data_IF_501474499007
#
_entry.id   IF_501474499007
#
_cell.length_a   1.000
_cell.length_b   1.000
_cell.length_c   1.000
_cell.angle_alpha   90.00
_cell.angle_beta   90.00
_cell.angle_gamma   90.00
#
_symmetry.space_group_name_H-M   'P 1'
#
loop_
_entity.id
_entity.type
_entity.pdbx_description
1 polymer ?
#
# COMPACT_ATOMS: atom_id res chain seq x y z
N UNK A 1 -13.95 9.63 -22.87
CA UNK A 1 -12.33 9.82 -22.37
C UNK A 1 -12.02 10.49 -21.18
N UNK A 2 -12.68 11.55 -21.65
CA UNK A 2 -12.43 13.13 -20.54
C UNK A 2 -12.57 12.70 -18.84
N UNK A 3 -13.42 11.17 -18.66
CA UNK A 3 -14.05 11.69 -17.45
C UNK A 3 -12.69 10.43 -16.66
N UNK A 4 -12.24 9.63 -17.73
CA UNK A 4 -11.62 8.68 -16.81
C UNK A 4 -10.17 9.22 -16.12
N UNK A 5 -9.53 10.35 -16.93
CA UNK A 5 -8.10 10.63 -16.38
C UNK A 5 -8.75 12.19 -15.00
N UNK A 6 -10.08 12.74 -15.60
CA UNK A 6 -10.46 13.45 -14.61
C UNK A 6 -10.79 12.82 -12.97
N UNK A 7 -11.80 11.33 -13.00
CA UNK A 7 -10.90 10.69 -11.98
C UNK A 7 -9.81 10.09 -11.36
N UNK A 8 -9.36 9.63 -12.18
CA UNK A 8 -8.02 9.27 -11.80
C UNK A 8 -7.01 10.33 -11.52
N UNK A 9 -7.09 11.67 -11.24
CA UNK A 9 -6.56 13.18 -11.06
C UNK A 9 -6.55 13.30 -9.36
N UNK A 10 -8.23 13.36 -9.47
CA UNK A 10 -8.80 13.63 -7.83
C UNK A 10 -8.31 12.09 -6.96
N UNK A 11 -8.42 11.02 -7.32
CA UNK A 11 -8.64 9.99 -6.82
C UNK A 11 -7.11 9.95 -6.21
N UNK A 12 -6.21 10.08 -7.35
CA UNK A 12 -4.59 10.02 -7.06
C UNK A 12 -4.15 11.28 -6.17
N UNK A 13 -4.56 12.43 -6.15
CA UNK A 13 -4.75 13.70 -5.29
C UNK A 13 -5.01 13.24 -3.56
N UNK A 14 -6.04 12.77 -3.67
CA UNK A 14 -6.75 12.28 -2.30
C UNK A 14 -5.61 11.18 -1.52
N UNK A 15 -5.11 10.04 -2.76
CA UNK A 15 -4.16 9.16 -1.80
C UNK A 15 -3.08 9.83 -1.61
N UNK A 16 -2.33 10.47 -2.79
CA UNK A 16 -1.41 11.37 -2.17
C UNK A 16 -1.08 12.21 -0.66
N UNK A 17 -2.57 12.92 -0.73
CA UNK A 17 -2.83 13.36 0.82
C UNK A 17 -3.17 12.52 1.54
N UNK A 18 -3.86 11.54 1.87
CA UNK A 18 -3.88 10.82 2.98
C UNK A 18 -2.66 10.01 3.26
N UNK A 19 -1.89 9.88 2.23
CA UNK A 19 -0.56 8.98 2.63
C UNK A 19 0.67 10.03 3.40
N UNK A 20 0.54 10.98 2.69
CA UNK A 20 1.05 12.14 2.78
C UNK A 20 1.11 12.04 4.60
N UNK A 21 -0.38 12.39 5.38
CA UNK A 21 -0.70 12.48 6.27
C UNK A 21 -0.19 11.29 7.12
N UNK A 22 -0.68 10.18 6.92
CA UNK A 22 -0.03 9.10 7.39
C UNK A 22 1.89 8.43 7.92
N UNK A 23 2.71 9.55 6.92
CA UNK A 23 4.01 9.80 6.93
C UNK A 23 4.16 11.28 7.96
N UNK A 24 3.79 11.75 8.01
CA UNK A 24 4.02 13.18 8.53
C UNK A 24 4.30 13.06 10.19
N UNK A 25 3.63 11.85 10.92
CA UNK A 25 3.96 11.54 12.45
C UNK A 25 5.47 11.11 11.97
N UNK A 26 5.65 10.61 11.37
CA UNK A 26 7.17 9.25 11.59
C UNK A 26 8.09 10.29 10.92
N UNK A 27 7.95 11.35 9.84
CA UNK A 27 8.86 12.05 9.45
C UNK A 27 9.28 13.19 10.51
N UNK A 28 8.40 13.71 11.78
CA UNK A 28 8.58 14.52 12.66
C UNK A 28 9.39 13.88 13.69
N UNK A 29 9.14 12.50 13.94
CA UNK A 29 9.84 11.90 15.14
C UNK A 29 10.69 12.38 15.40
N UNK A 30 11.97 12.80 14.77
CA UNK A 30 13.48 12.93 15.10
C UNK A 30 13.20 14.44 16.06
N UNK A 31 12.32 15.41 15.86
CA UNK A 31 12.54 16.45 16.57
C UNK A 31 10.76 16.58 17.55
N UNK A 32 9.76 15.58 17.28
CA UNK A 32 8.44 15.35 18.74
C UNK A 32 9.01 14.33 19.63
N UNK A 33 9.68 13.32 19.21
CA UNK A 33 9.97 12.25 20.52
C UNK A 33 10.82 13.33 21.72
N UNK A 34 11.66 14.02 21.51
CA UNK A 34 12.37 14.71 22.51
C UNK A 34 11.20 15.39 23.71
N UNK A 35 10.55 16.14 23.14
CA UNK A 35 9.60 16.93 23.28
C UNK A 35 8.34 15.47 24.43
N UNK A 36 8.12 14.66 23.95
CA UNK A 36 7.31 13.69 23.96
C UNK A 36 7.64 12.83 25.71
N UNK A 37 9.16 12.86 25.08
CA UNK A 37 9.68 11.61 26.45
C UNK A 37 10.46 10.26 25.47
N UNK A 38 9.60 10.06 24.71
CA UNK A 38 9.34 9.33 23.46
C UNK A 38 10.68 8.28 23.23
N UNK A 39 10.49 6.88 22.79
CA UNK A 39 11.71 6.28 21.82
C UNK A 39 11.18 6.29 20.60
N UNK A 40 11.91 5.59 19.74
CA UNK A 40 12.08 5.33 18.49
C UNK A 40 11.39 4.22 18.10
N UNK A 41 10.98 3.24 18.92
CA UNK A 41 9.61 2.28 19.09
C UNK A 41 8.23 2.66 19.06
N UNK A 42 8.53 4.14 19.45
CA UNK A 42 6.81 3.94 19.71
C UNK A 42 6.39 4.55 17.92
N UNK A 43 7.90 4.75 17.22
CA UNK A 43 7.59 5.32 15.54
C UNK A 43 6.44 4.26 14.73
N UNK A 44 7.27 3.25 15.28
CA UNK A 44 7.12 1.32 15.00
C UNK A 44 5.72 1.05 15.44
N UNK A 45 5.15 1.38 16.93
CA UNK A 45 4.60 1.07 17.47
C UNK A 45 2.76 1.71 16.60
N UNK A 46 3.31 3.26 16.31
CA UNK A 46 2.31 4.50 15.50
C UNK A 46 2.26 3.67 14.06
N UNK A 47 2.81 3.01 13.43
CA UNK A 47 3.50 3.03 11.82
C UNK A 47 1.91 1.69 12.08
N UNK A 48 2.64 0.67 12.95
CA UNK A 48 1.58 -0.56 13.27
C UNK A 48 0.12 -0.26 13.39
N UNK A 49 0.08 0.50 14.25
CA UNK A 49 -1.29 1.01 15.02
C UNK A 49 -2.20 1.58 13.33
N UNK A 50 -1.47 2.48 12.70
CA UNK A 50 -2.08 2.79 11.31
C UNK A 50 -2.41 1.55 10.12
N UNK A 51 -1.59 0.96 10.30
CA UNK A 51 -2.03 -0.34 9.36
C UNK A 51 -2.92 -1.44 10.02
N UNK A 52 -2.93 -1.59 11.32
CA UNK A 52 -3.87 -2.42 11.69
C UNK A 52 -5.42 -1.36 12.07
N UNK A 53 -5.38 -0.22 12.34
CA UNK A 53 -7.03 0.39 11.55
C UNK A 53 -7.13 0.55 10.27
N UNK A 54 -6.53 0.58 9.48
CA UNK A 54 -6.67 0.40 7.91
C UNK A 54 -6.84 -0.99 7.69
N UNK A 55 -6.51 -2.18 8.31
CA UNK A 55 -6.87 -3.34 7.96
C UNK A 55 -8.38 -3.88 7.92
N UNK A 56 -8.59 -2.82 9.70
CA UNK A 56 -10.03 -2.79 9.89
C UNK A 56 -11.02 -2.25 8.82
N UNK A 57 -11.11 -1.00 8.83
CA UNK A 57 -11.98 -0.27 8.15
C UNK A 57 -11.69 -0.32 6.61
N UNK A 58 -10.93 -0.86 5.93
CA UNK A 58 -11.05 -1.34 4.77
C UNK A 58 -12.11 -2.50 4.55
N UNK A 59 -11.93 -3.51 5.81
CA UNK A 59 -13.07 -4.71 5.21
C UNK A 59 -14.46 -3.58 5.15
N UNK A 60 -14.51 -2.83 6.30
CA UNK A 60 -15.68 -2.21 6.13
C UNK A 60 -15.93 -1.27 4.98
N UNK A 61 -15.46 -0.72 4.58
CA UNK A 61 -15.21 0.30 3.39
C UNK A 61 -16.28 0.08 2.12
N UNK A 62 -16.58 -1.49 1.41
CA UNK A 62 -16.96 -1.65 -0.02
C UNK A 62 -18.70 -1.67 0.74
N UNK A 63 -19.21 -1.82 1.65
CA UNK A 63 -20.15 -1.69 1.68
C UNK A 63 -20.80 -0.06 2.23
N UNK A 64 -19.65 0.54 2.55
CA UNK A 64 -19.90 1.45 2.51
C UNK A 64 -20.27 2.88 1.48
N UNK A 65 -18.83 2.19 0.42
CA UNK A 65 -19.27 2.67 -0.79
C UNK A 65 -20.36 2.80 -1.38
N UNK A 66 -20.75 1.80 -1.49
CA UNK A 66 -22.12 1.50 -2.09
C UNK A 66 -22.96 2.25 -1.57
N UNK A 67 -23.05 2.78 -0.60
CA UNK A 67 -24.48 3.20 0.16
C UNK A 67 -24.08 4.59 -0.11
N UNK A 68 -22.95 5.14 0.16
CA UNK A 68 -22.69 6.87 0.62
C UNK A 68 -21.96 7.34 -0.99
N UNK A 69 -21.06 6.38 -1.21
CA UNK A 69 -20.42 6.97 -2.79
C UNK A 69 -19.45 6.66 -2.14
N UNK A 70 -18.62 6.26 -3.24
CA UNK A 70 -16.94 6.55 -3.19
C UNK A 70 -16.05 7.63 -2.73
N UNK A 71 -16.54 9.00 -3.41
CA UNK A 71 -16.00 10.18 -3.36
C UNK A 71 -16.53 10.66 -1.44
N UNK A 72 -17.69 10.42 -1.27
CA UNK A 72 -18.34 10.75 0.05
C UNK A 72 -17.13 10.03 1.04
N UNK A 73 -17.12 8.49 1.10
CA UNK A 73 -15.54 8.23 1.92
C UNK A 73 -14.04 8.24 2.20
N UNK A 74 -14.29 9.05 0.90
CA UNK A 74 -12.54 9.48 0.62
C UNK A 74 -12.95 11.11 1.54
N UNK A 75 -13.46 11.58 1.14
CA UNK A 75 -13.97 12.76 2.07
C UNK A 75 -13.86 12.15 3.79
N UNK A 76 -14.71 11.67 3.55
CA UNK A 76 -14.84 11.02 5.51
C UNK A 76 -13.16 10.71 5.75
N UNK A 77 -12.26 9.54 5.14
CA UNK A 77 -11.15 9.44 4.84
C UNK A 77 -9.99 10.57 5.36
N UNK A 78 -10.16 11.60 4.61
CA UNK A 78 -9.19 12.95 4.77
C UNK A 78 -9.68 13.54 5.77
N UNK A 79 -10.98 13.72 6.40
CA UNK A 79 -11.66 13.96 7.32
C UNK A 79 -10.99 13.72 8.74
N UNK A 80 -10.70 12.23 8.58
CA UNK A 80 -10.04 11.28 9.65
C UNK A 80 -8.73 11.51 9.83
N UNK A 81 -8.13 11.59 8.89
CA UNK A 81 -7.03 12.24 8.85
C UNK A 81 -6.25 13.49 9.56
N UNK A 82 -6.98 14.21 9.03
CA UNK A 82 -6.85 15.30 9.48
C UNK A 82 -7.21 15.83 10.51
N UNK A 83 -8.20 15.05 11.26
CA UNK A 83 -8.43 14.85 12.87
C UNK A 83 -7.61 14.38 13.55
N UNK A 84 -7.16 13.17 13.30
CA UNK A 84 -5.48 12.31 13.91
C UNK A 84 -4.82 13.46 13.95
N UNK A 85 -3.91 14.24 12.61
CA UNK A 85 -2.95 15.07 12.75
C UNK A 85 -3.29 15.94 13.85
N UNK A 86 -4.33 16.35 13.51
CA UNK A 86 -4.93 17.58 14.57
C UNK A 86 -4.71 17.32 16.48
N UNK A 87 -5.54 16.16 16.54
CA UNK A 87 -5.16 15.20 17.47
C UNK A 87 -3.22 15.02 18.32
N UNK A 88 -3.24 14.59 17.18
CA UNK A 88 -1.66 14.18 17.32
C UNK A 88 -0.91 16.05 17.72
N UNK A 89 -1.30 16.87 17.35
CA UNK A 89 -0.80 18.47 17.71
C UNK A 89 -1.00 18.52 18.93
N UNK A 90 -1.58 17.69 19.64
CA UNK A 90 -1.63 17.94 21.32
C UNK A 90 -0.66 18.03 22.14
N UNK A 91 0.25 16.81 21.36
CA UNK A 91 1.86 16.65 22.22
C UNK A 91 1.74 15.62 23.50
N UNK A 92 0.67 14.85 23.24
CA UNK A 92 0.78 13.97 24.42
C UNK A 92 0.85 12.44 23.90
N UNK A 93 1.25 11.67 24.52
CA UNK A 93 1.79 10.30 24.25
C UNK A 93 0.53 9.26 23.72
N UNK A 94 -1.19 9.57 24.50
CA UNK A 94 -2.08 8.72 24.31
C UNK A 94 -3.06 9.57 23.24
N UNK A 95 -2.46 10.74 23.12
CA UNK A 95 -2.63 11.42 21.33
C UNK A 95 -2.04 10.85 19.79
N UNK A 96 -0.87 10.34 20.46
CA UNK A 96 -0.50 9.55 19.12
C UNK A 96 -1.36 8.02 19.18
N UNK A 97 -1.56 7.23 19.63
CA UNK A 97 -2.62 6.67 19.90
C UNK A 97 -3.96 6.54 19.17
N UNK A 98 -4.72 7.84 19.36
CA UNK A 98 -6.00 7.91 18.54
C UNK A 98 -5.72 8.47 16.99
N UNK A 99 -4.56 9.79 17.33
CA UNK A 99 -4.07 10.17 15.84
C UNK A 99 -4.18 8.42 14.79
N UNK A 100 -2.87 7.58 15.71
CA UNK A 100 -2.74 5.97 14.47
C UNK A 100 -3.90 5.87 14.13
N UNK A 101 -5.14 5.00 15.30
CA UNK A 101 -5.86 5.02 15.10
C UNK A 101 -6.81 5.33 13.81
N UNK A 102 -7.15 7.02 13.90
CA UNK A 102 -7.75 7.73 12.91
C UNK A 102 -7.43 7.99 11.90
N UNK A 103 -5.45 8.20 11.78
CA UNK A 103 -4.86 7.88 9.93
C UNK A 103 -5.26 6.37 9.75
N UNK A 104 -5.02 5.45 10.41
CA UNK A 104 -5.42 4.11 9.76
C UNK A 104 -6.80 4.05 9.29
N UNK A 105 -7.63 4.53 10.20
CA UNK A 105 -8.84 4.27 9.32
C UNK A 105 -9.67 5.59 8.67
N UNK A 106 -8.95 6.63 8.38
CA UNK A 106 -9.20 7.23 7.26
C UNK A 106 -8.41 6.38 5.95
N UNK A 107 -7.13 5.67 6.06
CA UNK A 107 -6.22 5.01 5.02
C UNK A 107 -6.86 4.00 4.35
N UNK A 108 -7.44 2.90 5.26
CA UNK A 108 -7.76 1.61 4.62
C UNK A 108 -8.85 2.17 3.39
N UNK A 109 -10.12 2.98 4.07
CA UNK A 109 -11.21 2.72 2.52
C UNK A 109 -10.67 3.49 1.54
N UNK A 110 -9.53 4.46 1.78
CA UNK A 110 -9.39 5.09 0.39
C UNK A 110 -9.13 3.90 -1.03
N UNK A 111 -8.37 2.89 -1.12
CA UNK A 111 -8.36 2.36 -2.03
C UNK A 111 -9.16 1.61 -2.30
N UNK A 112 -10.05 0.68 -1.88
CA UNK A 112 -11.52 0.27 -1.84
C UNK A 112 -12.41 1.40 -2.51
N UNK A 113 -12.30 2.64 -2.21
CA UNK A 113 -13.00 3.79 -3.15
C UNK A 113 -12.84 3.85 -4.44
N UNK A 114 -10.95 4.38 -4.12
CA UNK A 114 -10.08 4.29 -5.86
C UNK A 114 -10.77 3.45 -6.65
N UNK A 115 -10.57 2.44 -6.30
CA UNK A 115 -11.16 0.87 -7.08
C UNK A 115 -12.05 1.24 -7.22
N UNK A 116 -13.39 1.38 -6.83
CA UNK A 116 -14.46 1.09 -7.63
C UNK A 116 -15.17 2.40 -8.56
N UNK A 117 -14.67 3.64 -8.30
CA UNK A 117 -14.45 4.55 -9.50
C UNK A 117 -13.53 4.01 -10.49
N UNK A 118 -12.53 3.89 -10.37
CA UNK A 118 -12.00 3.61 -11.82
C UNK A 118 -11.85 2.21 -12.21
N UNK A 119 -12.74 0.82 -11.14
CA UNK A 119 -13.47 0.08 -12.58
C UNK A 119 -14.08 0.31 -13.00
N UNK A 120 -15.10 1.15 -13.22
CA UNK A 120 -16.20 1.89 -13.51
C UNK A 120 -16.03 3.00 -14.62
N UNK A 121 -14.91 3.52 -14.97
CA UNK A 121 -14.56 4.86 -15.23
C UNK A 121 -13.36 4.27 -16.50
N UNK A 122 -12.53 3.54 -16.38
CA UNK A 122 -11.68 2.91 -16.72
C UNK A 122 -11.58 1.78 -18.37
N UNK A 123 -11.63 1.66 -19.32
CA UNK A 123 -11.55 0.90 -20.50
C UNK A 123 -10.52 0.10 -20.11
N UNK A 124 -10.99 -1.77 -20.16
CA UNK A 124 -10.28 -2.81 -19.75
C UNK A 124 -8.93 -3.01 -19.98
N UNK A 125 -8.79 -2.24 -21.36
CA UNK A 125 -7.13 -2.66 -21.73
C UNK A 125 -6.60 -1.06 -20.96
N UNK A 126 -6.90 -0.81 -20.57
CA UNK A 126 -5.95 0.70 -19.94
C UNK A 126 -5.84 0.30 -18.18
N UNK A 127 -6.21 -0.60 -17.38
CA UNK A 127 -6.53 -0.97 -16.19
C UNK A 127 -5.58 -1.23 -15.48
N UNK A 128 -4.26 -1.84 -16.04
CA UNK A 128 -3.57 -2.19 -15.18
C UNK A 128 -2.75 -1.09 -15.41
N UNK A 129 -2.35 0.20 -16.17
CA UNK A 129 -1.53 1.37 -16.16
C UNK A 129 -2.27 2.44 -15.03
N UNK A 130 -3.75 2.68 -15.25
CA UNK A 130 -4.91 3.61 -14.66
C UNK A 130 -4.54 3.00 -13.19
N UNK A 131 -4.68 1.93 -12.95
CA UNK A 131 -4.62 1.36 -11.34
C UNK A 131 -3.20 1.51 -10.42
N UNK A 132 -2.54 1.30 -11.94
CA UNK A 132 -0.65 1.91 -11.04
C UNK A 132 -0.73 2.98 -10.94
N UNK A 133 -0.90 3.75 -11.97
CA UNK A 133 -1.05 5.84 -11.83
C UNK A 133 -1.26 6.04 -10.73
N UNK A 134 -2.76 5.47 -10.32
CA UNK A 134 -3.60 5.67 -8.76
C UNK A 134 -2.43 5.29 -7.72
N UNK A 135 -1.84 4.43 -7.78
CA UNK A 135 -1.16 3.71 -6.99
C UNK A 135 0.29 4.63 -6.57
N UNK A 136 0.85 4.97 -7.76
CA UNK A 136 1.90 6.11 -7.34
C UNK A 136 1.65 7.09 -6.20
N UNK A 137 0.65 7.30 -6.01
CA UNK A 137 0.14 8.53 -4.94
C UNK A 137 0.68 8.43 -3.74
N UNK A 138 1.09 6.96 -3.06
CA UNK A 138 1.33 6.30 -2.04
C UNK A 138 2.55 6.90 -1.76
N UNK A 139 3.93 6.44 -2.51
CA UNK A 139 5.16 7.17 -2.78
C UNK A 139 5.23 8.90 -3.12
N UNK A 140 4.60 9.37 -4.12
CA UNK A 140 4.33 11.12 -3.85
C UNK A 140 3.77 11.46 -2.66
N UNK A 141 2.92 11.08 -1.84
CA UNK A 141 2.66 11.50 -0.60
C UNK A 141 3.58 11.08 0.60
N UNK A 142 4.61 10.28 -0.10
CA UNK A 142 5.57 10.09 1.23
C UNK A 142 7.04 10.87 0.77
N UNK A 143 6.85 11.50 -0.49
CA UNK A 143 7.91 12.25 -0.88
C UNK A 143 7.33 14.04 -0.44
N UNK A 144 6.72 14.26 -0.73
CA UNK A 144 5.24 15.58 0.00
C UNK A 144 5.78 15.75 1.25
N UNK A 145 5.23 14.06 2.22
CA UNK A 145 5.25 14.45 4.05
C UNK A 145 7.20 15.03 3.98
N UNK A 146 7.94 14.34 2.85
CA UNK A 146 10.04 14.36 3.08
C UNK A 146 10.09 15.74 2.69
N UNK A 147 9.11 16.56 1.80
CA UNK A 147 9.68 18.03 1.04
C UNK A 147 9.28 18.73 2.37
N UNK A 148 7.61 19.14 2.72
CA UNK A 148 7.26 20.01 3.12
C UNK A 148 6.96 20.09 4.81
N UNK A 149 7.16 18.81 4.95
CA UNK A 149 6.91 18.35 6.44
C UNK A 149 8.30 19.23 7.38
N UNK A 150 9.70 18.98 7.41
CA UNK A 150 10.15 19.82 7.46
C UNK A 150 10.18 21.18 7.61
N UNK A 151 10.03 21.30 6.67
CA UNK A 151 10.08 23.43 5.99
C UNK A 151 8.94 23.82 6.93
N UNK A 152 8.08 22.87 6.96
CA UNK A 152 6.58 23.84 7.79
C UNK A 152 7.39 23.37 9.42
N UNK A 153 8.18 22.78 9.88
CA UNK A 153 8.49 22.34 11.33
C UNK A 153 9.73 23.79 11.72
N UNK A 154 10.55 23.81 10.18
CA UNK A 154 11.20 25.76 10.77
C UNK A 154 10.48 26.44 11.01
N UNK A 155 9.05 26.67 9.72
CA UNK A 155 8.12 27.81 9.73
C UNK A 155 6.91 28.10 10.99
N UNK A 156 7.11 27.18 11.74
CA UNK A 156 5.30 27.07 12.53
C UNK A 156 5.66 26.05 13.28
N UNK A 157 7.00 25.41 13.85
CA UNK A 157 7.15 24.26 15.08
C UNK A 157 5.95 23.12 13.93
N UNK A 158 7.26 22.28 15.29
CA UNK A 158 6.24 20.21 14.73
C UNK A 158 4.50 20.30 14.96
N UNK A 159 3.96 21.37 16.12
CA UNK A 159 2.65 21.14 16.16
C UNK A 159 1.79 21.84 15.15
N UNK A 160 2.31 23.12 14.51
CA UNK A 160 1.60 23.67 13.56
C UNK A 160 1.94 22.82 12.14
N UNK A 161 2.85 22.33 11.89
CA UNK A 161 3.39 21.44 10.76
C UNK A 161 2.00 20.09 11.01
N UNK A 162 1.96 20.05 11.89
CA UNK A 162 0.82 19.00 12.16
C UNK A 162 -0.73 19.52 11.49
N UNK A 163 -0.85 20.68 11.98
CA UNK A 163 -2.07 21.39 11.88
C UNK A 163 -2.48 21.66 10.07
N UNK A 164 -1.11 22.61 9.83
CA UNK A 164 -1.13 22.92 8.40
C UNK A 164 -1.39 21.48 7.60
N UNK A 165 -1.08 20.45 7.73
CA UNK A 165 -1.04 19.17 6.85
C UNK A 165 -2.60 18.72 7.43
N UNK A 166 -3.28 19.16 8.29
CA UNK A 166 -4.54 18.47 8.86
C UNK A 166 -5.79 19.80 7.68
N UNK A 167 -5.36 20.72 7.85
CA UNK A 167 -5.51 21.50 6.88
C UNK A 167 -5.62 21.34 5.23
N UNK A 168 -4.75 20.97 4.94
CA UNK A 168 -4.59 20.51 3.76
C UNK A 168 -5.68 19.68 3.38
N UNK A 169 -5.56 18.64 4.15
CA UNK A 169 -6.79 16.91 4.10
C UNK A 169 -8.11 17.93 4.22
N UNK A 170 -8.67 18.63 5.06
CA UNK A 170 -10.07 19.54 4.74
C UNK A 170 -10.41 20.20 3.62
N UNK A 171 -8.94 20.97 3.48
CA UNK A 171 -8.97 21.57 2.11
C UNK A 171 -9.52 20.77 0.67
N UNK A 172 -8.64 19.14 0.48
CA UNK A 172 -9.00 18.28 -0.05
C UNK A 172 -10.57 17.59 0.02
N UNK A 173 -10.71 17.82 1.18
CA UNK A 173 -12.37 17.31 1.12
C UNK A 173 -13.16 18.09 0.34
N UNK A 174 -13.16 19.91 0.35
CA UNK A 174 -13.98 20.40 -0.13
C UNK A 174 -13.47 20.72 -1.36
N UNK A 175 -12.54 19.83 -1.98
CA UNK A 175 -12.38 19.89 -3.50
C UNK A 175 -13.19 19.00 -3.87
N UNK A 176 -12.74 18.03 -3.44
CA UNK A 176 -13.46 16.71 -3.51
C UNK A 176 -14.90 16.77 -4.04
N UNK A 177 -15.68 17.37 -2.94
CA UNK A 177 -17.29 17.76 -3.22
C UNK A 177 -17.54 18.28 -4.85
N UNK A 178 -16.82 18.71 -5.20
CA UNK A 178 -17.08 19.19 -6.71
C UNK A 178 -17.19 18.43 -7.57
N UNK A 179 -16.68 16.85 -7.49
CA UNK A 179 -17.21 16.00 -8.44
C UNK A 179 -17.63 15.15 -7.46
N UNK A 180 -17.98 14.80 -6.47
CA UNK A 180 -18.94 14.00 -6.07
C UNK A 180 -20.06 13.84 -6.72
N UNK A 181 -20.66 14.87 -7.14
CA UNK A 181 -22.06 14.31 -7.89
C UNK A 181 -21.68 13.49 -9.13
N UNK A 182 -20.93 13.50 -10.06
CA UNK A 182 -20.52 12.85 -11.14
C UNK A 182 -19.59 12.03 -10.65
N UNK A 183 -19.31 11.12 -9.86
CA UNK A 183 -18.49 9.99 -9.55
C UNK A 183 -19.59 8.93 -8.28
N UNK A 184 -20.32 9.30 -7.69
CA UNK A 184 -21.04 8.69 -6.92
C UNK A 184 -21.86 8.69 -7.74
N UNK A 185 -22.61 8.60 -8.63
CA UNK A 185 -24.03 8.57 -9.37
C UNK A 185 -24.64 7.19 -8.89
N UNK A 186 -23.66 6.19 -8.99
CA UNK A 186 -24.32 4.56 -8.81
C UNK A 186 -24.26 4.05 -7.40
N UNK A 187 -24.30 5.24 -5.97
CA UNK A 187 -25.43 4.74 -4.42
C UNK A 187 -26.31 4.57 -4.64
N UNK A 188 -26.65 3.50 -4.19
CA UNK A 188 -27.57 2.50 -3.44
C UNK A 188 -28.34 3.42 -2.91
N UNK A 189 -29.84 3.52 -3.20
CA UNK A 189 -31.14 4.20 -2.27
C UNK A 189 -31.76 3.08 -1.46
N UNK A 190 -31.39 2.19 -2.05
CA UNK A 190 -32.10 0.85 -0.81
C UNK A 190 -31.48 1.32 0.31
N UNK A 191 -32.24 0.13 1.50
CA UNK A 191 -31.81 0.36 3.08
C UNK A 191 -30.52 -0.50 3.08
N UNK A 192 -29.36 -0.42 3.89
CA UNK A 192 -28.19 -0.86 4.16
C UNK A 192 -28.56 -2.20 4.13
N UNK A 193 -27.99 -3.45 3.85
CA UNK A 193 -27.54 -4.53 3.73
C UNK A 193 -27.32 -4.18 5.14
N UNK A 194 -28.05 -5.09 6.37
CA UNK A 194 -27.33 -5.80 7.62
C UNK A 194 -25.66 -5.31 7.76
N UNK A 195 -25.40 -5.27 8.26
CA UNK A 195 -23.38 -4.69 8.65
C UNK A 195 -23.60 -6.25 9.21
N UNK A 196 -22.41 -6.95 8.25
CA UNK A 196 -22.22 -8.38 8.03
C UNK A 196 -20.49 -7.89 8.00
N UNK A 197 -19.90 -7.42 9.02
CA UNK A 197 -18.52 -6.90 8.59
C UNK A 197 -17.59 -8.16 8.07
N UNK A 198 -18.03 -9.34 8.64
CA UNK A 198 -16.71 -10.14 7.45
C UNK A 198 -17.32 -11.04 6.16
N UNK A 199 -18.68 -10.36 5.80
CA UNK A 199 -19.03 -10.90 4.25
C UNK A 199 -17.96 -10.29 3.04
N UNK A 200 -17.22 -9.55 3.34
CA UNK A 200 -16.03 -9.14 2.38
C UNK A 200 -14.52 -10.34 2.62
N UNK A 201 -14.83 -10.87 3.59
CA UNK A 201 -13.99 -12.28 3.58
C UNK A 201 -14.53 -13.33 3.46
N UNK A 202 -15.51 -13.29 3.42
CA UNK A 202 -16.70 -14.67 2.95
C UNK A 202 -16.47 -14.74 1.31
N UNK A 203 -16.79 -13.30 1.22
CA UNK A 203 -16.98 -13.18 -0.68
C UNK A 203 -15.62 -13.57 -1.03
N UNK A 204 -14.24 -13.58 -0.56
CA UNK A 204 -12.84 -13.86 -0.90
C UNK A 204 -12.62 -15.47 -0.79
N UNK A 205 -13.14 -15.82 0.28
CA UNK A 205 -12.82 -17.47 0.57
C UNK A 205 -14.31 -18.08 -0.41
N UNK A 206 -15.16 -17.35 -0.97
CA UNK A 206 -15.92 -18.35 -2.42
C UNK A 206 -15.58 -18.27 -3.53
N UNK A 207 -14.72 -17.25 -3.66
CA UNK A 207 -14.09 -17.10 -4.73
C UNK A 207 -12.50 -17.85 -5.29
N UNK A 208 -12.36 -19.27 -5.43
CA UNK A 208 -11.15 -19.60 -5.78
C UNK A 208 -9.74 -18.67 -5.91
N UNK A 209 -10.19 -18.01 -6.80
CA UNK A 209 -9.28 -17.32 -7.76
C UNK A 209 -9.10 -15.58 -6.77
N UNK A 210 -10.04 -14.89 -5.92
CA UNK A 210 -9.70 -13.89 -5.09
C UNK A 210 -8.99 -14.85 -3.89
N UNK A 211 -9.18 -15.64 -3.38
CA UNK A 211 -8.86 -16.50 -2.11
C UNK A 211 -7.29 -16.54 -2.71
N UNK A 212 -6.53 -17.07 -3.64
CA UNK A 212 -5.21 -16.85 -4.51
C UNK A 212 -4.79 -15.53 -4.15
N UNK A 213 -5.25 -14.47 -4.68
CA UNK A 213 -4.85 -13.04 -5.19
C UNK A 213 -4.73 -12.28 -3.57
N UNK A 214 -5.66 -12.98 -2.42
CA UNK A 214 -5.52 -12.28 -1.33
C UNK A 214 -4.01 -12.82 -0.54
N UNK A 215 -3.70 -14.39 -0.71
CA UNK A 215 -2.32 -15.35 -0.11
C UNK A 215 -1.03 -14.70 -1.31
N UNK A 216 -1.59 -13.71 -2.32
CA UNK A 216 -0.48 -13.37 -3.15
C UNK A 216 -0.23 -11.74 -2.70
N UNK A 217 -0.95 -11.22 -1.89
CA UNK A 217 -0.76 -9.47 -1.24
C UNK A 217 -0.63 -9.35 -0.02
N UNK A 218 -0.91 -10.32 0.68
CA UNK A 218 -0.81 -10.72 1.72
C UNK A 218 1.07 -10.62 2.09
N UNK A 219 1.41 -11.96 1.11
CA UNK A 219 3.30 -12.61 0.58
C UNK A 219 3.78 -10.99 0.41
N UNK A 220 3.37 -10.42 -0.72
CA UNK A 220 3.89 -9.32 -1.20
C UNK A 220 3.95 -7.97 -0.46
N UNK A 221 2.86 -7.87 -0.15
CA UNK A 221 2.54 -6.61 1.15
C UNK A 221 3.76 -6.66 2.48
N UNK A 222 4.53 -8.34 2.60
CA UNK A 222 5.17 -8.36 4.04
C UNK A 222 6.89 -8.06 3.06
N UNK A 223 7.00 -8.77 1.92
CA UNK A 223 8.00 -8.66 1.22
C UNK A 223 8.32 -7.54 0.78
N UNK A 224 7.35 -6.63 0.51
CA UNK A 224 7.77 -4.82 0.57
C UNK A 224 8.19 -4.51 1.49
N UNK A 225 7.05 -4.48 3.02
CA UNK A 225 7.61 -4.16 3.93
C UNK A 225 9.23 -4.40 4.74
N UNK A 226 9.12 -5.61 4.51
CA UNK A 226 10.53 -6.17 5.16
C UNK A 226 12.05 -5.50 4.62
N UNK A 227 11.59 -5.58 2.75
CA UNK A 227 12.43 -5.09 2.04
C UNK A 227 13.00 -3.36 2.28
N UNK A 228 11.96 -2.89 2.41
CA UNK A 228 12.04 -1.50 3.03
C UNK A 228 12.86 -1.20 4.31
N UNK A 229 12.46 -2.33 5.36
CA UNK A 229 12.63 -1.58 6.62
C UNK A 229 14.17 -2.78 7.07
N UNK A 230 14.41 -3.65 6.34
CA UNK A 230 15.81 -3.98 6.76
C UNK A 230 16.81 -4.06 5.32
N UNK A 231 16.58 -3.53 4.38
CA UNK A 231 17.88 -3.77 3.48
C UNK A 231 19.04 -2.71 3.64
N UNK A 232 18.32 -1.51 4.17
CA UNK A 232 19.85 -0.63 4.56
C UNK A 232 20.82 -1.44 6.12
N UNK A 233 19.87 -2.01 7.17
CA UNK A 233 20.34 -2.35 8.09
C UNK A 233 21.29 -4.11 7.55
N UNK A 234 20.69 -4.66 6.41
CA UNK A 234 21.79 -5.81 6.04
C UNK A 234 22.92 -5.77 5.17
N UNK A 235 23.14 -4.25 4.63
CA UNK A 235 23.52 -3.93 3.50
C UNK A 235 24.92 -3.06 5.10
N UNK A 236 24.81 -2.71 5.97
CA UNK A 236 25.70 -2.46 6.60
C UNK A 236 26.11 -3.35 7.56
N UNK A 237 25.21 -4.34 8.16
CA UNK A 237 25.74 -5.21 9.44
C UNK A 237 26.28 -6.36 8.92
N UNK A 238 25.67 -6.87 7.79
CA UNK A 238 26.16 -8.26 7.16
C UNK A 238 26.86 -7.90 6.17
N UNK A 239 26.85 -7.37 5.08
CA UNK A 239 27.58 -6.97 3.94
C UNK A 239 28.07 -6.21 4.64
N UNK A 240 28.78 -4.68 5.33
CA UNK A 240 29.44 -4.23 5.80
C UNK A 240 29.81 -2.46 4.94
N UNK A 241 28.82 -2.13 4.08
CA UNK A 241 28.99 -1.24 3.52
C UNK A 241 28.78 0.23 4.46
N UNK A 242 29.48 1.19 3.87
CA UNK A 242 29.00 2.60 4.40
C UNK A 242 27.41 3.13 4.47
N UNK A 243 26.93 3.61 5.80
CA UNK A 243 25.36 4.01 5.57
C UNK A 243 24.69 4.86 4.68
N UNK A 244 25.70 6.10 4.28
CA UNK A 244 25.43 6.74 2.93
C UNK A 244 25.16 6.09 1.96
N UNK A 245 26.34 5.11 1.40
CA UNK A 245 26.14 3.97 0.12
C UNK A 245 24.57 3.35 0.12
N UNK A 246 24.74 2.59 1.82
CA UNK A 246 23.29 1.75 2.08
C UNK A 246 22.02 2.30 1.94
N UNK A 247 21.90 3.84 2.06
CA UNK A 247 21.10 4.54 1.79
C UNK A 247 20.79 5.07 0.52
N UNK A 248 22.04 5.01 -0.44
CA UNK A 248 21.53 5.64 -2.09
C UNK A 248 21.18 3.75 -2.59
N UNK A 249 21.60 3.05 -2.17
CA UNK A 249 21.21 1.78 -2.76
C UNK A 249 19.70 1.72 -2.30
N UNK A 250 18.82 1.99 -0.92
CA UNK A 250 18.25 1.96 -1.07
C UNK A 250 16.87 2.99 -1.69
N UNK A 251 17.39 4.38 -2.14
CA UNK A 251 16.78 5.36 -2.89
C UNK A 251 16.70 4.81 -4.43
N UNK A 252 17.71 3.98 -4.44
CA UNK A 252 17.71 3.47 -6.39
C UNK A 252 16.32 2.65 -5.87
N UNK A 253 16.34 1.19 -5.14
CA UNK A 253 15.51 0.45 -4.84
C UNK A 253 14.02 1.16 -4.91
N UNK A 254 13.79 2.33 -4.40
CA UNK A 254 12.67 2.96 -4.31
C UNK A 254 12.46 3.84 -5.28
N UNK A 255 13.27 4.41 -6.09
CA UNK A 255 12.68 4.88 -7.34
C UNK A 255 12.78 3.76 -8.24
N UNK A 256 13.71 2.68 -8.77
CA UNK A 256 12.91 1.91 -9.42
C UNK A 256 11.83 0.92 -8.81
N UNK A 257 11.62 0.69 -7.84
CA UNK A 257 9.97 0.52 -7.76
C UNK A 257 8.95 1.53 -8.04
N UNK A 258 9.08 2.67 -7.61
CA UNK A 258 8.38 3.83 -8.51
C UNK A 258 8.39 3.52 -9.76
N UNK A 259 9.03 3.38 -11.04
CA UNK A 259 9.22 2.90 -12.01
C UNK A 259 8.72 1.48 -12.51
N UNK A 260 9.19 0.56 -11.91
CA UNK A 260 8.15 -0.70 -11.99
C UNK A 260 6.95 -0.42 -11.74
N UNK A 261 6.03 -0.14 -10.76
CA UNK A 261 4.59 0.23 -10.69
C UNK A 261 4.25 0.22 -11.96
N UNK A 262 4.78 1.63 -12.88
CA UNK A 262 3.76 2.27 -13.81
C UNK A 262 4.60 1.08 -14.98
N UNK A 263 5.52 0.49 -15.22
CA UNK A 263 6.09 -0.55 -16.09
C UNK A 263 5.13 -1.65 -16.04
N UNK A 264 5.08 -2.10 -14.83
CA UNK A 264 4.51 -3.18 -14.64
C UNK A 264 2.65 -3.27 -15.05
N UNK A 265 2.12 -1.96 -14.78
CA UNK A 265 0.69 -1.88 -15.23
C UNK A 265 0.71 -1.42 -16.80
N UNK A 266 1.89 -1.38 -17.26
CA UNK A 266 1.81 -1.15 -18.68
C UNK A 266 1.69 -2.28 -19.28
N UNK A 267 3.35 -3.27 -19.25
CA UNK A 267 2.97 -4.37 -19.36
C UNK A 267 2.06 -5.35 -19.40
N UNK A 268 0.94 -5.17 -17.74
CA UNK A 268 -0.22 -5.64 -17.42
C UNK A 268 -1.16 -5.50 -18.91
N UNK A 269 -1.44 -4.48 -19.31
CA UNK A 269 -2.06 -4.09 -20.54
C UNK A 269 -1.92 -4.43 -21.92
N UNK A 270 -0.66 -4.37 -22.21
CA UNK A 270 -0.40 -4.89 -23.40
C UNK A 270 0.14 -6.04 -23.78
N UNK A 271 0.91 -6.61 -22.74
CA UNK A 271 2.15 -7.95 -22.90
C UNK A 271 1.68 -9.32 -22.04
N UNK A 272 1.22 -8.74 -21.27
CA UNK A 272 1.22 -10.10 -20.36
C UNK A 272 -0.20 -9.80 -19.04
N UNK A 273 -1.09 -10.80 -19.23
CA UNK A 273 -2.08 -10.91 -18.35
C UNK A 273 -1.87 -11.15 -16.98
N UNK A 274 -2.87 -10.05 -16.22
CA UNK A 274 -2.60 -10.19 -14.59
C UNK A 274 -2.12 -11.66 -14.38
N UNK A 275 -3.20 -12.36 -14.61
CA UNK A 275 -2.78 -13.76 -14.25
C UNK A 275 -1.72 -14.58 -13.88
N UNK A 276 -1.03 -14.03 -15.34
CA UNK A 276 0.65 -14.87 -15.55
C UNK A 276 1.62 -13.81 -14.96
N UNK A 277 1.31 -11.86 -14.97
CA UNK A 277 2.06 -11.27 -14.44
C UNK A 277 2.28 -11.29 -13.29
N UNK A 278 1.77 -11.46 -12.49
CA UNK A 278 1.96 -11.49 -11.23
C UNK A 278 2.79 -13.59 -10.21
N UNK A 279 1.87 -14.08 -10.47
CA UNK A 279 2.88 -15.11 -10.38
C UNK A 279 4.83 -14.93 -10.95
N UNK A 280 4.97 -14.16 -12.34
CA UNK A 280 6.53 -13.86 -12.58
C UNK A 280 6.97 -12.87 -11.86
N UNK A 281 6.21 -11.76 -11.21
CA UNK A 281 6.99 -10.95 -10.12
C UNK A 281 7.20 -11.87 -8.79
N UNK A 282 6.21 -12.74 -8.43
CA UNK A 282 6.51 -13.43 -7.39
C UNK A 282 7.34 -14.07 -7.41
N UNK A 283 7.79 -14.70 -8.78
CA UNK A 283 9.63 -15.22 -9.28
C UNK A 283 10.24 -14.33 -9.41
N UNK A 284 10.58 -12.96 -9.48
CA UNK A 284 11.63 -12.33 -9.51
C UNK A 284 11.94 -11.95 -7.83
N UNK A 285 10.51 -11.73 -7.14
CA UNK A 285 10.74 -11.24 -5.95
C UNK A 285 11.87 -12.34 -5.15
N UNK A 286 11.37 -13.39 -5.66
CA UNK A 286 11.96 -15.21 -4.92
C UNK A 286 13.54 -15.00 -5.03
N UNK A 287 13.91 -14.65 -6.34
CA UNK A 287 15.57 -14.66 -7.10
C UNK A 287 15.74 -13.43 -6.52
N UNK A 288 15.44 -12.53 -6.42
CA UNK A 288 15.92 -11.04 -5.85
C UNK A 288 16.20 -11.15 -4.48
N UNK A 289 15.37 -11.85 -3.78
CA UNK A 289 15.77 -11.86 -2.81
C UNK A 289 16.13 -13.01 -2.07
N UNK A 290 16.66 -14.10 -2.81
CA UNK A 290 17.55 -15.37 -2.40
C UNK A 290 18.76 -14.82 -2.75
N UNK A 291 18.92 -13.89 -3.93
CA UNK A 291 20.43 -12.92 -4.44
C UNK A 291 20.46 -12.69 -3.48
N UNK A 292 19.85 -11.66 -2.82
CA UNK A 292 19.88 -10.72 -1.41
C UNK A 292 20.66 -11.26 -0.33
N UNK A 293 20.22 -12.52 -0.06
CA UNK A 293 20.77 -13.53 0.80
C UNK A 293 21.92 -13.83 0.58
N UNK A 294 22.60 -14.01 -0.53
CA UNK A 294 24.00 -14.34 -1.21
C UNK A 294 25.11 -13.19 -1.30
N UNK A 295 24.42 -11.88 -0.82
CA UNK A 295 25.30 -11.66 -0.96
C UNK A 295 26.59 -11.83 0.20
N UNK A 296 27.93 -11.23 -0.77
CA UNK A 296 29.30 -11.39 0.23
C UNK A 296 30.12 -9.73 -0.30
N UNK A 297 31.13 -10.21 0.45
CA UNK A 297 31.85 -8.79 0.53
C UNK A 297 32.70 -8.76 -0.87
N UNK A 298 32.48 -9.83 -1.63
CA UNK A 298 33.57 -10.36 -3.11
C UNK A 298 32.34 -9.82 -4.07
N UNK A 299 31.09 -9.66 -4.01
CA UNK A 299 29.88 -9.11 -5.16
C UNK A 299 30.25 -7.44 -5.37
N UNK A 300 30.54 -7.32 -6.85
CA UNK A 300 30.32 -5.70 -6.75
C UNK A 300 29.49 -4.76 -6.33
N UNK A 301 29.98 -3.96 -6.12
CA UNK A 301 28.63 -2.66 -5.71
C UNK A 301 27.52 -2.30 -7.13
N UNK A 302 27.97 -2.63 -8.02
CA UNK A 302 27.20 -2.39 -9.31
C UNK A 302 26.23 -3.34 -8.93
N UNK A 303 26.71 -4.72 -8.89
CA UNK A 303 25.54 -6.01 -8.99
C UNK A 303 24.43 -5.81 -7.71
N UNK A 304 25.05 -5.44 -6.72
CA UNK A 304 24.26 -5.78 -5.29
C UNK A 304 22.99 -4.06 -5.76
N UNK A 305 23.47 -3.37 -6.28
CA UNK A 305 22.87 -2.38 -6.49
C UNK A 305 21.46 -2.51 -7.48
N UNK A 306 22.20 -3.57 -8.91
CA UNK A 306 21.06 -3.90 -9.70
C UNK A 306 20.24 -5.01 -9.73
N UNK A 307 20.02 -5.67 -8.36
CA UNK A 307 19.80 -6.86 -7.33
C UNK A 307 18.69 -5.82 -6.42
N UNK A 308 19.17 -4.99 -5.99
CA UNK A 308 18.58 -4.09 -5.20
C UNK A 308 17.93 -3.44 -5.69
N UNK A 309 17.50 -2.84 -6.97
CA UNK A 309 16.61 -2.21 -8.08
C UNK A 309 15.76 -3.09 -8.70
N UNK A 310 16.19 -4.37 -8.88
CA UNK A 310 15.20 -5.38 -9.45
C UNK A 310 14.08 -5.77 -8.56
N UNK A 311 14.93 -5.67 -7.12
CA UNK A 311 13.88 -5.95 -6.23
C UNK A 311 12.82 -5.03 -5.70
N UNK A 312 13.19 -3.72 -5.51
CA UNK A 312 12.04 -2.60 -5.12
C UNK A 312 11.24 -2.33 -6.69
N UNK A 313 11.54 -2.70 -7.77
CA UNK A 313 11.12 -2.51 -8.96
C UNK A 313 9.56 -4.04 -9.12
N UNK A 314 10.20 -5.13 -8.51
CA UNK A 314 9.10 -5.70 -8.11
C UNK A 314 8.00 -6.17 -7.03
N UNK A 315 8.78 -5.81 -5.80
CA UNK A 315 8.39 -5.48 -4.21
C UNK A 315 7.89 -4.80 -4.14
N UNK A 316 8.33 -3.52 -4.43
CA UNK A 316 7.39 -2.12 -4.87
C UNK A 316 6.19 -1.86 -5.78
N UNK A 317 6.69 -2.54 -6.94
CA UNK A 317 5.95 -2.47 -7.91
C UNK A 317 4.83 -2.96 -8.12
N UNK A 318 4.26 -3.81 -7.44
CA UNK A 318 3.26 -4.84 -7.80
C UNK A 318 1.88 -4.48 -7.64
N UNK A 319 1.44 -3.24 -7.01
CA UNK A 319 -0.10 -2.81 -6.22
C UNK A 319 -0.44 -2.52 -7.21
N UNK A 320 -0.61 -1.51 -8.21
CA UNK A 320 -1.40 -1.39 -9.18
C UNK A 320 -1.86 -3.17 -10.33
N UNK A 321 -1.06 -3.54 -10.58
CA UNK A 321 -1.03 -4.86 -11.60
C UNK A 321 -2.46 -5.42 -10.70
N UNK A 322 -2.00 -5.76 -9.34
CA UNK A 322 -2.52 -6.69 -8.35
C UNK A 322 -4.70 -6.20 -8.16
N UNK A 323 -4.14 -4.53 -8.21
CA UNK A 323 -5.88 -3.94 -7.70
C UNK A 323 -6.86 -4.10 -8.90
N UNK A 324 -5.75 -4.08 -10.16
CA UNK A 324 -6.34 -3.94 -11.66
C UNK A 324 -7.37 -5.52 -11.37
N UNK A 325 -6.41 -6.26 -10.83
CA UNK A 325 -6.77 -8.23 -11.29
C UNK A 325 -8.06 -8.40 -10.33
N UNK A 326 -8.09 -7.63 -8.88
CA UNK A 326 -9.07 -7.40 -8.55
C UNK A 326 -10.48 -7.16 -8.89
N UNK A 327 -10.40 -5.99 -9.48
CA UNK A 327 -11.44 -5.25 -10.13
C UNK A 327 -11.42 -5.75 -11.30
N UNK A 328 -10.97 -6.38 -12.21
CA UNK A 328 -11.57 -7.06 -13.54
C UNK A 328 -12.29 -8.49 -12.60
N UNK A 329 -11.71 -9.18 -12.09
CA UNK A 329 -12.38 -9.95 -11.61
C UNK A 329 -14.02 -9.95 -10.08
N UNK A 330 -13.73 -8.55 -9.82
CA UNK A 330 -15.23 -8.89 -9.07
C UNK A 330 -15.89 -8.88 -9.53
N UNK A 331 -17.56 -8.96 -9.35
CA UNK A 331 -18.69 -8.65 -10.36
C UNK A 331 -18.32 -7.04 -10.13
N UNK A 332 -19.73 -6.87 -11.30
CA UNK A 332 -20.32 -5.19 -11.42
C UNK A 332 -20.72 -4.65 -10.45
N UNK A 333 -19.86 -3.34 -10.25
CA UNK A 333 -20.18 -2.39 -9.10
C UNK A 333 -19.87 -3.25 -7.92
N UNK A 334 -19.18 -4.11 -7.68
CA UNK A 334 -18.16 -4.48 -6.22
C UNK A 334 -17.08 -4.63 -6.24
N UNK A 335 -16.64 -3.76 -6.81
CA UNK A 335 -14.85 -3.47 -7.12
C UNK A 335 -14.20 -3.23 -5.76
N UNK A 336 -14.99 -2.51 -5.46
CA UNK A 336 -14.79 -1.61 -3.86
C UNK A 336 -14.54 -2.12 -2.94
N UNK A 337 -15.64 -4.11 -2.32
CA UNK A 337 -15.80 -4.71 -1.68
C UNK A 337 -14.70 -5.59 -1.83
N UNK A 338 -14.92 -6.24 -2.85
CA UNK A 338 -13.52 -7.04 -3.64
C UNK A 338 -11.95 -6.96 -2.67
N UNK A 339 -11.65 -5.29 -3.64
CA UNK A 339 -10.57 -4.57 -3.27
C UNK A 339 -10.29 -4.55 -1.72
N UNK A 340 -11.76 -3.93 -0.87
CA UNK A 340 -11.29 -3.57 0.95
C UNK A 340 -11.23 -4.87 1.52
N UNK A 341 -11.89 -6.26 1.18
CA UNK A 341 -11.21 -7.67 1.91
C UNK A 341 -10.40 -7.95 1.26
N UNK A 342 -9.28 -7.98 0.22
CA UNK A 342 -8.51 -8.21 -0.33
C UNK A 342 -7.20 -7.33 0.46
N UNK A 343 -7.19 -6.51 0.15
CA UNK A 343 -6.39 -5.31 1.35
C UNK A 343 -6.23 -5.45 2.85
N UNK A 344 -7.79 -5.76 3.05
CA UNK A 344 -7.16 -6.74 4.94
C UNK A 344 -5.95 -7.37 4.82
N UNK A 345 -5.96 -8.68 4.12
CA UNK A 345 -4.34 -9.23 4.26
C UNK A 345 -3.29 -9.01 3.75
N UNK A 346 -3.09 -7.94 2.65
CA UNK A 346 -2.05 -7.05 2.62
C UNK A 346 -2.04 -6.25 3.85
N UNK A 347 -2.08 -5.58 4.39
CA UNK A 347 -2.13 -4.68 5.53
C UNK A 347 -1.80 -5.91 6.94
N UNK A 348 -2.36 -6.60 7.00
CA UNK A 348 -2.11 -8.15 7.42
C UNK A 348 -0.43 -8.05 7.50
N UNK A 349 -0.22 -8.83 5.95
CA UNK A 349 1.25 -9.02 6.27
C UNK A 349 1.94 -7.75 6.12
N UNK A 350 1.84 -6.94 5.87
CA UNK A 350 2.65 -5.65 5.80
C UNK A 350 2.80 -5.64 7.62
N UNK A 351 1.70 -5.45 8.64
CA UNK A 351 1.83 -5.73 9.89
C UNK A 351 2.69 -7.04 10.72
N UNK A 352 2.55 -8.15 10.36
CA UNK A 352 2.98 -9.79 10.42
C UNK A 352 4.28 -9.95 10.04
N UNK A 353 4.80 -8.96 8.85
CA UNK A 353 6.29 -9.75 7.82
C UNK A 353 7.44 -9.15 8.30
N UNK A 354 7.46 -7.78 8.97
CA UNK A 354 8.50 -7.34 9.65
C UNK A 354 8.90 -8.01 11.14
N UNK A 355 8.07 -8.09 11.94
CA UNK A 355 8.35 -9.34 13.07
C UNK A 355 8.63 -10.88 12.92
N UNK A 356 7.98 -11.80 11.62
CA UNK A 356 8.20 -12.70 11.23
C UNK A 356 9.71 -12.60 10.65
N UNK A 357 10.02 -11.45 9.95
CA UNK A 357 11.59 -11.53 9.56
C UNK A 357 12.43 -11.40 10.89
N UNK A 358 12.44 -10.06 11.45
CA UNK A 358 13.01 -10.47 12.81
C UNK A 358 13.29 -11.07 13.40
N UNK A 359 11.81 -12.02 13.58
CA UNK A 359 11.97 -13.76 14.28
C UNK A 359 12.94 -14.77 14.14
N UNK A 360 12.94 -14.74 12.75
CA UNK A 360 13.73 -15.42 12.15
C UNK A 360 15.43 -15.11 12.24
N UNK A 361 15.63 -14.14 11.93
CA UNK A 361 17.17 -13.33 12.18
C UNK A 361 17.38 -13.48 13.31
N UNK A 362 16.70 -13.33 14.85
CA UNK A 362 17.11 -13.42 15.99
C UNK A 362 18.04 -15.24 16.25
N UNK A 363 17.46 -16.04 15.32
CA UNK A 363 17.69 -17.12 15.97
C UNK A 363 19.02 -16.91 14.88
N UNK A 364 18.69 -16.82 13.58
CA UNK A 364 20.47 -17.35 12.78
C UNK A 364 21.96 -16.22 13.10
N UNK A 365 21.42 -15.00 13.40
CA UNK A 365 22.40 -13.91 14.07
C UNK A 365 22.64 -13.13 12.32
N UNK A 366 21.89 -13.71 11.50
CA UNK A 366 22.18 -12.62 10.11
C UNK A 366 20.78 -12.25 9.71
N UNK A 367 20.50 -11.14 9.13
CA UNK A 367 19.82 -10.50 8.30
C UNK A 367 19.18 -11.47 7.29
N UNK A 368 20.55 -11.79 6.47
CA UNK A 368 20.32 -13.00 5.05
C UNK A 368 19.18 -14.11 5.10
N UNK A 369 18.64 -14.74 6.68
CA UNK A 369 18.00 -16.05 7.06
C UNK A 369 16.88 -15.27 6.63
N UNK A 370 16.29 -14.20 6.73
CA UNK A 370 14.82 -13.50 6.33
C UNK A 370 14.77 -13.38 5.34
N UNK A 371 15.58 -12.85 4.68
CA UNK A 371 15.83 -12.88 2.60
C UNK A 371 15.84 -14.22 2.27
N UNK A 372 16.16 -15.31 2.71
CA UNK A 372 15.80 -16.81 2.65
C UNK A 372 14.53 -17.09 2.67
N UNK A 373 14.07 -17.12 3.86
CA UNK A 373 12.80 -17.32 4.28
C UNK A 373 11.93 -16.75 2.98
N UNK A 374 12.15 -15.60 2.99
CA UNK A 374 11.06 -14.61 2.07
C UNK A 374 10.90 -15.22 0.88
N UNK A 375 12.07 -15.21 0.42
CA UNK A 375 12.71 -15.81 -0.72
C UNK A 375 11.91 -17.32 -1.27
N UNK A 376 11.82 -17.83 -0.22
CA UNK A 376 11.35 -19.51 -0.13
C UNK A 376 9.51 -19.67 -0.34
N UNK A 377 9.20 -18.44 0.50
CA UNK A 377 7.44 -17.79 0.68
C UNK A 377 7.36 -17.88 -0.91
N UNK A 378 8.00 -16.46 -1.48
CA UNK A 378 8.20 -16.13 -2.91
C UNK A 378 7.95 -17.23 -3.89
N UNK A 379 8.82 -18.00 -4.02
CA UNK A 379 8.90 -19.40 -4.68
C UNK A 379 7.54 -19.97 -4.68
N UNK A 380 7.23 -20.34 -3.25
CA UNK A 380 6.05 -21.25 -3.03
C UNK A 380 5.04 -20.60 -3.76
N UNK A 381 4.60 -19.25 -3.64
CA UNK A 381 3.41 -18.44 -3.76
C UNK A 381 3.71 -18.34 -5.24
N UNK A 382 4.59 -18.01 -6.46
CA UNK A 382 5.19 -18.26 -7.63
C UNK A 382 4.65 -19.41 -8.12
N UNK A 383 4.82 -20.65 -7.97
CA UNK A 383 4.46 -22.13 -8.25
C UNK A 383 3.38 -22.18 -7.76
N UNK A 384 2.72 -21.77 -6.61
CA UNK A 384 0.94 -22.01 -6.45
C UNK A 384 0.31 -21.24 -7.73
N UNK A 385 0.18 -19.70 -7.85
CA UNK A 385 0.19 -18.99 -8.64
C UNK A 385 0.07 -19.81 -10.05
N UNK A 386 1.38 -20.09 -10.31
CA UNK A 386 1.71 -20.85 -11.81
C UNK A 386 0.98 -21.65 -12.11
N UNK A 387 0.70 -22.44 -11.55
CA UNK A 387 -0.51 -23.93 -11.45
C UNK A 387 -1.84 -23.40 -11.88
N UNK A 388 -2.52 -22.13 -11.16
CA UNK A 388 -3.73 -21.75 -11.26
C UNK A 388 -3.59 -20.70 -12.34
N UNK A 389 -2.73 -20.40 -13.12
CA UNK A 389 -2.74 -19.17 -14.20
C UNK A 389 -3.02 -20.23 -15.57
N UNK A 390 -2.54 -21.49 -15.32
CA UNK A 390 -2.80 -22.81 -16.39
C UNK A 390 -4.06 -23.55 -16.47
N UNK A 391 -4.89 -22.89 -15.25
CA UNK A 391 -6.52 -24.03 -15.34
C UNK A 391 -7.45 -23.04 -16.40
N UNK A 392 -7.99 -23.41 -17.32
CA UNK A 392 -9.22 -22.99 -18.08
C UNK A 392 -9.74 -21.92 -16.96
N UNK A 393 -10.37 -20.75 -17.64
CA UNK A 393 -11.50 -20.45 -17.07
C UNK A 393 -12.77 -21.65 -17.18
N UNK A 394 -13.73 -21.45 -16.00
CA UNK A 394 -14.50 -22.26 -16.13
C UNK A 394 -15.86 -21.34 -17.01
N UNK A 395 -16.23 -22.34 -17.95
CA UNK A 395 -17.33 -21.77 -18.63
C UNK A 395 -18.01 -21.03 -18.19
N UNK A 396 -18.30 -19.51 -18.22
CA UNK A 396 -19.71 -19.35 -17.77
C UNK A 396 -20.87 -19.97 -18.77
N UNK A 397 -21.67 -21.36 -18.27
CA UNK A 397 -22.84 -21.31 -18.82
C UNK A 397 -24.09 -20.36 -19.00
N UNK A 398 -24.17 -19.70 -20.25
CA UNK A 398 -24.90 -18.60 -20.45
C UNK A 398 -26.47 -19.15 -20.49
N UNK A 399 -27.20 -19.48 -19.04
CA UNK A 399 -28.50 -19.84 -18.90
C UNK A 399 -29.53 -18.54 -18.84
#
# INVERSE_FOLDING_TARGET
MNNSYAALAVTLAIQALVSMASFTVPVLAPVALPDLGGSLVLVGLFVALIYLGAMISSLLSGSWILRFGAIRISQVCLLLCGAGLAIAAGGQLWCLVISALALGAGYGPVTPASSHILARTTPRHLMGFMFSLKQTGVPIGGVLAGMLVPRLVELVGWHGALLAAALACALMALVAQCVREALDDDRSQSPAPRRDPFKPLRLIFAMPRMRNLALCSLLFGAMQLCLTTYLVSYLTEDYGLALVTAGVILALTQGAGVVGRLLWGWVADHWLEPRRLLPLLALLMAISSLLTAAFTQSWPLSLVAAVSMLFGATAIGWNGVYLAEVARLAPTGTAGQYTGGTLFFTYFGVVAGPPLFAGVTHFSHSLASGYLLFGGLMLAIALLLWRFAGAPAPRCDTG
#
